data_IF_486648403122
#
_entry.id   IF_486648403122
#
_cell.length_a   1.000
_cell.length_b   1.000
_cell.length_c   1.000
_cell.angle_alpha   90.00
_cell.angle_beta   90.00
_cell.angle_gamma   90.00
#
_symmetry.space_group_name_H-M   'P 1'
#
loop_
_entity.id
_entity.type
_entity.pdbx_description
1 polymer ?
#
# COMPACT_ATOMS: atom_id res chain seq x y z
N UNK A 1 44.13 -26.38 34.24
CA UNK A 1 42.76 -25.80 34.67
C UNK A 1 43.02 -24.30 35.10
N UNK A 2 42.79 -23.71 34.17
CA UNK A 2 42.86 -22.39 34.30
C UNK A 2 41.36 -21.46 33.95
N UNK A 3 40.80 -20.68 34.78
CA UNK A 3 39.72 -19.64 34.88
C UNK A 3 39.37 -18.94 34.04
N UNK A 4 38.89 -19.13 32.77
CA UNK A 4 38.51 -18.12 31.96
C UNK A 4 37.41 -17.46 32.12
N UNK A 5 37.71 -16.44 33.20
CA UNK A 5 36.84 -15.44 33.64
C UNK A 5 36.72 -14.13 33.20
N UNK A 6 35.47 -13.71 32.53
CA UNK A 6 34.81 -12.33 32.58
C UNK A 6 36.16 -11.29 32.49
N UNK A 7 35.91 -11.21 31.02
CA UNK A 7 36.24 -9.71 30.93
C UNK A 7 36.12 -8.99 29.37
N UNK A 8 34.58 -9.45 29.28
CA UNK A 8 34.62 -8.64 27.68
C UNK A 8 32.94 -8.68 28.11
N UNK A 9 32.79 -7.45 29.47
CA UNK A 9 31.83 -7.34 28.99
C UNK A 9 32.05 -5.68 28.00
N UNK A 10 30.34 -6.16 27.16
CA UNK A 10 30.05 -4.92 26.51
C UNK A 10 29.95 -4.10 27.02
N UNK A 11 30.72 -2.57 26.70
CA UNK A 11 30.83 -1.36 27.44
C UNK A 11 29.23 -0.94 27.42
N UNK A 12 28.53 -0.94 28.76
CA UNK A 12 27.47 0.03 28.62
C UNK A 12 27.75 1.24 27.79
N UNK A 13 27.10 1.63 27.28
CA UNK A 13 26.94 2.80 26.16
C UNK A 13 26.27 3.72 27.23
N UNK A 14 27.47 4.60 27.69
CA UNK A 14 27.22 6.09 29.04
C UNK A 14 26.16 7.19 27.79
N UNK A 15 26.01 7.78 28.47
CA UNK A 15 24.49 8.86 28.01
C UNK A 15 25.62 9.92 27.33
N UNK A 16 26.58 9.84 27.23
CA UNK A 16 27.99 10.22 26.65
C UNK A 16 27.27 9.78 25.37
N UNK A 17 27.33 8.53 24.90
CA UNK A 17 27.98 8.43 23.82
C UNK A 17 26.28 8.71 22.73
N UNK A 18 25.18 8.36 23.33
CA UNK A 18 24.20 8.54 22.97
C UNK A 18 23.82 10.07 22.48
N UNK A 19 24.58 11.44 23.06
CA UNK A 19 24.97 12.39 22.84
C UNK A 19 25.29 12.64 21.59
N UNK A 20 26.54 11.76 21.66
CA UNK A 20 27.25 11.79 20.38
C UNK A 20 26.95 11.38 19.12
N UNK A 21 26.14 10.10 19.48
CA UNK A 21 25.71 9.66 18.39
C UNK A 21 24.32 10.38 17.58
N UNK A 22 23.09 11.21 18.49
CA UNK A 22 22.65 12.34 18.15
C UNK A 22 23.00 12.94 16.79
N UNK A 23 24.24 13.53 17.72
CA UNK A 23 24.80 14.53 16.96
C UNK A 23 24.93 14.33 15.68
N UNK A 24 25.73 12.74 15.33
CA UNK A 24 26.77 12.46 13.94
C UNK A 24 25.53 12.29 13.31
N UNK A 25 23.58 11.96 13.82
CA UNK A 25 22.94 11.67 12.85
C UNK A 25 22.15 13.02 12.64
N UNK A 26 22.33 13.71 13.20
CA UNK A 26 21.75 15.19 12.75
C UNK A 26 22.34 16.03 11.71
N UNK A 27 23.89 15.11 11.96
CA UNK A 27 24.94 16.23 10.75
C UNK A 27 25.27 15.10 9.16
N UNK A 28 24.39 13.66 9.41
CA UNK A 28 24.25 12.97 8.37
C UNK A 28 22.91 13.31 7.26
N UNK A 29 21.65 13.64 7.78
CA UNK A 29 20.54 14.16 7.89
C UNK A 29 20.83 15.66 7.01
N UNK A 30 22.03 16.78 7.84
CA UNK A 30 22.23 18.09 7.17
C UNK A 30 22.61 17.65 6.46
N UNK A 31 23.59 17.09 6.42
CA UNK A 31 24.10 16.93 4.55
C UNK A 31 23.78 16.02 3.75
N UNK A 32 22.62 15.16 3.82
CA UNK A 32 21.37 14.90 2.94
C UNK A 32 20.75 15.88 2.15
N UNK A 33 20.23 17.19 3.20
CA UNK A 33 19.56 17.84 2.95
C UNK A 33 20.39 18.88 2.31
N UNK A 34 21.78 19.20 2.28
CA UNK A 34 22.45 20.44 1.75
C UNK A 34 22.73 19.71 0.20
N UNK A 35 23.22 18.56 -0.15
CA UNK A 35 23.20 17.80 -1.01
C UNK A 35 22.17 17.60 -1.97
N UNK A 36 20.91 17.24 -1.73
CA UNK A 36 19.51 17.16 -2.25
C UNK A 36 19.15 15.99 -2.52
N UNK A 37 19.89 15.08 -1.44
CA UNK A 37 19.38 13.54 -1.41
C UNK A 37 18.93 13.07 -0.09
N UNK A 38 18.40 11.79 0.12
CA UNK A 38 18.10 11.06 1.44
C UNK A 38 19.29 10.11 2.18
N UNK A 39 19.37 9.82 3.02
CA UNK A 39 20.42 9.11 3.74
C UNK A 39 19.81 7.70 4.12
N UNK A 40 20.33 6.99 4.21
CA UNK A 40 20.10 5.20 4.91
C UNK A 40 21.02 5.52 5.83
N UNK A 41 19.98 4.68 7.06
CA UNK A 41 21.03 5.07 8.60
C UNK A 41 20.87 3.80 9.08
N UNK A 42 22.00 3.30 9.26
CA UNK A 42 22.35 1.79 9.90
C UNK A 42 22.31 2.22 11.65
N UNK A 43 21.27 1.76 11.84
CA UNK A 43 20.58 1.70 13.39
C UNK A 43 20.44 0.79 14.22
N UNK A 44 20.91 0.91 15.15
CA UNK A 44 20.11 -0.61 16.48
C UNK A 44 18.74 -0.61 16.82
N UNK A 45 18.34 0.94 17.00
CA UNK A 45 17.40 1.09 17.91
C UNK A 45 16.72 2.27 16.95
N UNK A 46 15.34 1.74 16.77
CA UNK A 46 14.07 2.69 16.06
C UNK A 46 13.65 3.66 16.29
N UNK A 47 13.65 3.57 18.02
CA UNK A 47 13.68 4.27 19.14
C UNK A 47 13.63 5.48 19.45
N UNK A 48 14.86 6.24 18.69
CA UNK A 48 15.84 7.67 18.28
C UNK A 48 14.91 8.33 16.95
N UNK A 49 14.38 7.48 15.92
CA UNK A 49 13.68 7.91 15.24
C UNK A 49 11.64 7.66 15.27
N UNK A 50 11.34 7.64 16.16
CA UNK A 50 9.46 7.67 16.21
C UNK A 50 9.27 9.46 16.03
N UNK A 51 8.54 9.18 14.68
CA UNK A 51 7.44 10.84 14.49
C UNK A 51 7.24 11.47 16.23
N UNK A 52 7.60 12.32 16.46
CA UNK A 52 7.28 13.22 17.82
C UNK A 52 5.40 13.44 17.86
N UNK A 53 4.73 12.09 18.06
CA UNK A 53 3.37 11.76 18.49
C UNK A 53 3.16 11.92 20.32
N UNK A 54 4.12 11.61 20.94
CA UNK A 54 4.23 11.61 22.37
C UNK A 54 5.80 12.27 22.81
N UNK A 55 5.98 13.60 22.91
CA UNK A 55 6.44 14.19 24.27
C UNK A 55 7.43 13.89 25.00
N UNK A 56 8.51 13.54 23.90
CA UNK A 56 10.13 13.83 23.71
C UNK A 56 10.95 14.13 22.59
N UNK A 57 11.71 15.43 23.54
CA UNK A 57 12.53 15.86 22.19
C UNK A 57 13.11 15.45 20.94
N UNK A 58 12.90 15.49 19.87
CA UNK A 58 13.58 15.13 18.97
C UNK A 58 15.04 15.71 18.64
N UNK A 59 15.96 15.07 18.67
CA UNK A 59 16.95 14.90 18.20
C UNK A 59 17.43 15.36 16.86
N UNK A 60 16.62 14.87 15.70
CA UNK A 60 16.60 15.80 14.39
C UNK A 60 15.31 16.32 13.71
N UNK A 61 14.32 17.23 14.44
CA UNK A 61 13.01 18.10 14.15
C UNK A 61 13.68 18.58 12.97
N UNK A 62 12.89 18.52 11.84
CA UNK A 62 12.80 18.85 10.62
C UNK A 62 13.88 18.60 9.73
N UNK A 63 14.24 17.09 10.35
CA UNK A 63 15.08 16.67 8.68
C UNK A 63 15.06 15.19 8.64
N UNK A 64 13.88 14.49 9.22
CA UNK A 64 12.63 13.44 9.35
C UNK A 64 12.99 12.47 7.45
N UNK A 65 12.30 13.66 7.07
CA UNK A 65 12.32 13.96 5.50
C UNK A 65 13.08 13.43 4.62
N UNK A 66 14.64 13.41 5.18
CA UNK A 66 15.66 13.11 4.51
C UNK A 66 16.59 12.06 5.04
N UNK A 67 15.52 11.20 5.96
CA UNK A 67 16.01 9.58 6.09
C UNK A 67 14.90 8.64 5.09
N UNK A 68 16.11 8.35 4.37
CA UNK A 68 15.36 7.29 3.71
C UNK A 68 14.71 6.07 4.06
N UNK A 69 15.43 5.63 4.61
CA UNK A 69 15.63 4.44 5.19
C UNK A 69 16.48 3.93 6.51
N UNK A 70 15.71 3.62 7.80
CA UNK A 70 16.54 3.66 9.31
C UNK A 70 16.66 2.17 9.42
N UNK A 71 17.59 1.19 9.76
CA UNK A 71 17.66 -0.12 9.54
C UNK A 71 18.55 -0.78 9.94
N UNK A 72 19.39 -1.56 11.17
CA UNK A 72 20.78 -2.52 10.47
C UNK A 72 20.62 -3.86 9.48
N UNK A 73 19.45 -4.20 8.99
CA UNK A 73 19.05 -5.38 8.34
C UNK A 73 19.57 -4.79 7.19
N UNK A 74 21.09 -5.71 6.78
CA UNK A 74 21.59 -5.59 5.02
C UNK A 74 20.50 -5.26 3.69
N UNK A 75 19.49 -6.76 4.27
CA UNK A 75 18.47 -7.49 3.27
C UNK A 75 17.57 -5.97 2.90
N UNK A 76 16.89 -5.76 4.14
CA UNK A 76 16.35 -4.35 3.97
C UNK A 76 16.93 -3.39 3.18
N UNK A 77 18.18 -3.07 3.08
CA UNK A 77 18.87 -1.91 2.72
C UNK A 77 19.23 -2.29 1.04
N UNK A 78 19.39 -3.42 0.58
CA UNK A 78 19.97 -3.82 -0.44
C UNK A 78 18.04 -3.95 -1.73
N UNK A 79 17.04 -4.55 -0.33
CA UNK A 79 15.82 -4.34 -0.80
C UNK A 79 15.20 -2.58 -1.79
N UNK A 80 15.81 -2.00 -0.22
CA UNK A 80 15.46 0.03 -0.76
C UNK A 80 16.20 0.11 -1.88
N UNK A 81 17.47 -0.22 -2.08
CA UNK A 81 18.31 0.40 -3.13
C UNK A 81 17.76 -0.25 -4.58
N UNK A 82 17.45 -1.81 -4.76
CA UNK A 82 17.48 -2.28 -5.67
C UNK A 82 15.78 -1.86 -5.82
N UNK A 83 14.87 -2.11 -5.23
CA UNK A 83 14.14 -2.06 -5.86
C UNK A 83 13.08 -1.03 -5.86
N UNK A 84 13.29 0.78 -4.96
CA UNK A 84 13.34 1.84 -4.73
C UNK A 84 11.91 1.62 -3.78
N UNK A 85 11.24 2.37 -3.54
CA UNK A 85 10.32 2.89 -2.83
C UNK A 85 9.04 2.40 -4.38
N UNK A 86 7.71 1.99 -3.79
CA UNK A 86 6.82 1.70 -4.60
C UNK A 86 5.37 2.46 -4.36
N UNK A 87 5.68 3.98 -4.17
CA UNK A 87 4.82 4.70 -3.39
C UNK A 87 4.21 5.65 -5.27
N UNK A 88 3.10 5.68 -5.37
CA UNK A 88 2.48 6.57 -6.18
C UNK A 88 1.37 7.91 -5.59
N UNK A 89 1.17 9.00 -6.52
CA UNK A 89 -0.25 9.72 -6.20
C UNK A 89 -0.65 10.17 -7.41
N UNK A 90 -1.84 9.72 -7.44
CA UNK A 90 -2.61 10.80 -8.47
C UNK A 90 -3.50 11.43 -8.38
N UNK A 91 -3.91 12.48 -9.11
CA UNK A 91 -4.73 13.21 -8.99
C UNK A 91 -5.92 13.06 -10.12
N UNK A 92 -6.46 13.32 -10.49
CA UNK A 92 -7.47 13.62 -11.28
C UNK A 92 -8.71 14.25 -11.40
N UNK A 93 -9.15 15.34 -12.13
CA UNK A 93 -10.35 16.24 -12.19
C UNK A 93 -10.56 16.07 -13.04
N UNK A 94 -11.86 16.24 -13.23
CA UNK A 94 -12.86 16.24 -14.19
C UNK A 94 -14.25 17.21 -13.55
N UNK A 95 -15.16 17.62 -14.85
CA UNK A 95 -16.03 18.43 -14.42
C UNK A 95 -17.39 18.33 -13.10
N UNK A 96 -16.92 16.72 -13.29
CA UNK A 96 -17.87 16.26 -11.89
C UNK A 96 -17.04 15.49 -10.55
N UNK A 97 -15.72 15.32 -10.95
CA UNK A 97 -15.51 14.55 -9.45
C UNK A 97 -13.62 15.71 -9.65
N UNK A 98 -13.05 15.61 -8.12
CA UNK A 98 -11.42 16.12 -8.32
C UNK A 98 -11.50 15.04 -6.44
N UNK A 99 -10.57 13.97 -7.78
CA UNK A 99 -9.83 13.07 -6.67
C UNK A 99 -8.42 12.97 -6.68
N UNK A 100 -8.10 12.78 -5.20
CA UNK A 100 -6.58 12.51 -5.03
C UNK A 100 -6.40 11.08 -4.39
N UNK A 101 -5.73 10.59 -4.76
CA UNK A 101 -5.13 9.10 -3.98
C UNK A 101 -3.81 9.38 -4.12
N UNK A 102 -3.21 8.12 -2.85
CA UNK A 102 -2.01 8.31 -2.73
C UNK A 102 -1.78 6.93 -2.43
N UNK A 103 -0.79 6.21 -2.77
CA UNK A 103 -0.51 4.57 -2.54
C UNK A 103 0.57 4.39 -2.43
N UNK A 104 1.08 3.35 -1.21
CA UNK A 104 2.10 2.84 -0.69
C UNK A 104 1.82 1.40 -0.78
N UNK A 105 2.71 0.94 -1.78
CA UNK A 105 2.17 -0.85 -1.47
C UNK A 105 2.98 -1.62 -0.41
N UNK A 106 4.45 -0.86 -0.04
CA UNK A 106 5.09 -1.51 1.38
C UNK A 106 4.45 -1.17 2.38
N UNK A 107 3.37 -0.71 2.71
CA UNK A 107 2.69 -0.05 3.86
C UNK A 107 2.37 -0.84 5.06
N UNK A 108 1.73 -0.40 6.19
CA UNK A 108 1.29 -1.38 7.23
C UNK A 108 0.01 -1.25 7.26
N UNK A 109 -1.52 -0.48 6.28
CA UNK A 109 -2.18 -0.58 6.08
C UNK A 109 -3.15 0.44 6.73
N UNK A 110 -2.54 1.64 6.73
CA UNK A 110 -3.47 2.89 7.07
C UNK A 110 -4.03 3.43 6.35
N UNK A 111 -5.03 3.72 6.61
CA UNK A 111 -6.25 4.29 5.56
C UNK A 111 -6.89 5.31 6.07
N UNK A 112 -6.68 6.58 5.06
CA UNK A 112 -7.36 7.74 5.16
C UNK A 112 -8.05 7.92 4.11
N UNK A 113 -9.33 7.81 4.09
CA UNK A 113 -10.66 7.68 3.03
C UNK A 113 -11.58 8.63 3.11
N UNK A 114 -12.10 9.47 2.21
CA UNK A 114 -13.04 10.27 2.16
C UNK A 114 -13.47 10.89 0.87
N UNK A 115 -14.58 10.09 0.50
CA UNK A 115 -15.40 9.82 -0.63
C UNK A 115 -17.00 10.76 -1.08
N UNK A 116 -17.02 10.55 0.69
CA UNK A 116 -18.71 11.04 0.54
C UNK A 116 -19.73 10.36 0.25
N UNK A 117 -19.21 8.82 0.49
CA UNK A 117 -19.79 7.29 0.50
C UNK A 117 -19.62 6.43 1.54
N UNK A 118 -20.32 6.40 2.69
CA UNK A 118 -19.75 5.87 4.10
C UNK A 118 -19.92 4.28 3.86
N UNK A 119 -20.56 3.83 3.43
CA UNK A 119 -19.90 2.25 2.55
C UNK A 119 -19.21 2.35 1.89
N UNK A 120 -18.79 2.99 0.85
CA UNK A 120 -17.50 2.53 -0.37
C UNK A 120 -16.34 3.03 0.66
N UNK A 121 -16.54 4.47 1.57
CA UNK A 121 -15.12 4.19 2.14
C UNK A 121 -14.75 2.79 2.69
N UNK A 122 -15.90 2.27 3.84
CA UNK A 122 -15.78 0.92 4.17
C UNK A 122 -15.43 0.05 3.23
N UNK A 123 -15.45 -0.05 2.02
CA UNK A 123 -15.19 -0.94 0.97
C UNK A 123 -13.88 -0.66 0.60
N UNK A 124 -13.29 0.33 0.77
CA UNK A 124 -11.76 0.94 0.43
C UNK A 124 -10.67 0.63 1.19
N UNK A 125 -11.61 0.88 2.49
CA UNK A 125 -10.48 0.52 3.73
C UNK A 125 -10.25 -0.54 3.88
N UNK A 126 -11.14 -2.28 3.25
CA UNK A 126 -10.43 -3.36 3.30
C UNK A 126 -9.37 -3.64 2.18
N UNK A 127 -9.38 -3.01 0.90
CA UNK A 127 -8.32 -2.94 0.45
C UNK A 127 -6.91 -2.44 1.11
N UNK A 128 -6.92 -1.17 1.47
CA UNK A 128 -5.10 -0.92 2.48
C UNK A 128 -5.07 -1.85 3.72
N UNK A 129 -5.89 -2.25 4.64
CA UNK A 129 -6.39 -2.62 5.44
C UNK A 129 -5.57 -4.27 5.25
N UNK A 130 -6.19 -4.90 4.73
CA UNK A 130 -6.39 -6.73 4.43
C UNK A 130 -5.24 -6.54 3.59
N UNK A 131 -4.90 -5.46 2.27
CA UNK A 131 -3.73 -5.46 1.96
C UNK A 131 -2.28 -5.33 2.18
N UNK A 132 -2.06 -4.84 3.41
CA UNK A 132 -1.07 -4.22 3.66
C UNK A 132 -0.56 -2.71 3.03
N UNK A 133 -1.00 -1.76 2.65
CA UNK A 133 -0.77 -1.02 1.62
C UNK A 133 -1.69 0.18 2.72
N UNK A 134 -0.64 1.37 2.67
CA UNK A 134 -1.08 2.51 2.87
C UNK A 134 -1.58 3.44 1.86
N UNK A 135 -2.78 3.99 2.13
CA UNK A 135 -4.21 4.16 1.42
C UNK A 135 -4.80 5.66 1.36
N UNK A 136 -4.54 6.77 0.82
CA UNK A 136 -5.05 8.03 0.80
C UNK A 136 -6.26 8.29 -0.01
N UNK A 137 -7.23 8.43 0.34
CA UNK A 137 -8.41 8.91 -1.30
C UNK A 137 -8.74 10.08 -0.42
N UNK A 138 -9.21 11.07 -0.92
CA UNK A 138 -9.94 12.20 -0.95
C UNK A 138 -10.84 12.21 -2.43
N UNK A 139 -12.09 12.48 -2.21
CA UNK A 139 -12.36 13.24 -3.14
C UNK A 139 -14.13 14.24 -3.10
N UNK A 140 -14.18 14.63 -3.95
CA UNK A 140 -15.39 15.58 -4.06
C UNK A 140 -15.87 15.29 -5.48
N UNK A 141 -17.19 14.71 -5.42
CA UNK A 141 -18.01 14.16 -6.44
C UNK A 141 -18.90 15.68 -6.26
N UNK A 142 -20.13 15.37 -7.65
CA UNK A 142 -21.53 15.52 -7.72
C UNK A 142 -22.25 14.83 -7.48
N UNK A 143 -22.16 14.22 -6.08
CA UNK A 143 -23.32 13.57 -5.51
C UNK A 143 -24.48 14.32 -5.32
N UNK A 144 -24.94 15.14 -5.67
CA UNK A 144 -26.49 15.92 -6.02
C UNK A 144 -26.99 15.28 -7.25
N UNK A 145 -26.17 14.81 -8.17
CA UNK A 145 -26.49 14.37 -9.42
C UNK A 145 -26.88 12.88 -9.11
N UNK A 146 -25.50 11.65 -9.12
CA UNK A 146 -25.99 9.88 -8.18
C UNK A 146 -24.40 10.46 -7.76
N UNK A 147 -24.20 8.48 -7.50
CA UNK A 147 -22.98 8.31 -6.90
C UNK A 147 -21.95 7.87 -8.15
N UNK A 148 -22.50 7.73 -9.54
CA UNK A 148 -21.63 6.41 -10.06
C UNK A 148 -20.48 7.79 -10.35
N UNK A 149 -20.40 8.96 -11.24
CA UNK A 149 -19.27 9.22 -10.87
C UNK A 149 -17.64 9.13 -10.06
N UNK A 150 -18.29 9.39 -9.08
CA UNK A 150 -17.64 9.25 -7.76
C UNK A 150 -17.03 7.67 -7.52
N UNK A 151 -17.77 6.60 -7.81
CA UNK A 151 -17.11 5.38 -7.72
C UNK A 151 -16.45 5.05 -8.92
N UNK A 152 -16.85 5.37 -10.02
CA UNK A 152 -16.30 5.12 -11.08
C UNK A 152 -14.38 5.54 -11.38
N UNK A 153 -14.71 7.10 -11.14
CA UNK A 153 -13.39 7.82 -11.09
C UNK A 153 -12.32 7.69 -10.08
N UNK A 154 -13.04 7.20 -8.77
CA UNK A 154 -12.21 6.72 -8.01
C UNK A 154 -11.38 5.48 -8.19
N UNK A 155 -12.12 4.46 -8.92
CA UNK A 155 -11.67 3.39 -9.12
C UNK A 155 -10.61 3.52 -10.22
N UNK A 156 -11.14 4.39 -11.06
CA UNK A 156 -10.01 4.86 -12.21
C UNK A 156 -8.70 5.08 -11.71
N UNK A 157 -8.62 6.05 -10.58
CA UNK A 157 -7.38 7.02 -10.54
C UNK A 157 -6.83 6.16 -9.16
N UNK A 158 -7.70 4.95 -8.38
CA UNK A 158 -6.99 4.00 -7.60
C UNK A 158 -6.28 2.86 -8.72
N UNK A 159 -6.50 2.60 -9.96
CA UNK A 159 -6.13 2.00 -10.67
C UNK A 159 -4.99 2.65 -11.46
N UNK A 160 -4.43 3.86 -12.06
CA UNK A 160 -3.62 4.24 -12.40
C UNK A 160 -2.63 4.51 -11.13
N UNK A 161 -2.94 4.67 -9.82
CA UNK A 161 -2.13 4.77 -8.83
C UNK A 161 -1.67 3.39 -8.68
N UNK A 162 -1.80 2.40 -8.71
CA UNK A 162 -1.60 1.27 -8.25
C UNK A 162 -0.82 0.61 -9.90
N UNK A 163 -0.97 1.05 -10.67
CA UNK A 163 -0.12 0.97 -12.13
C UNK A 163 1.26 1.74 -12.26
N UNK A 164 1.24 2.99 -11.20
CA UNK A 164 2.13 3.95 -11.24
C UNK A 164 2.79 3.25 -9.81
N UNK A 165 2.77 2.84 -8.85
CA UNK A 165 3.45 2.09 -8.18
C UNK A 165 3.85 0.82 -8.08
N UNK A 166 3.49 -0.05 -8.49
CA UNK A 166 3.87 -1.12 -9.44
C UNK A 166 5.74 -1.33 -10.16
N UNK A 167 5.34 0.30 -11.45
CA UNK A 167 6.80 0.44 -12.15
C UNK A 167 6.74 -0.72 -13.23
N UNK A 168 7.93 -0.89 -12.75
CA UNK A 168 8.46 -2.00 -13.71
C UNK A 168 8.13 -3.15 -13.58
N UNK A 169 7.49 -3.67 -12.75
CA UNK A 169 6.45 -5.11 -12.22
C UNK A 169 7.82 -6.33 -11.87
N UNK A 170 9.16 -5.70 -11.49
CA UNK A 170 10.49 -7.00 -11.53
C UNK A 170 10.26 -7.50 -10.29
N UNK A 171 10.03 -8.72 -10.12
CA UNK A 171 10.69 -9.18 -8.95
C UNK A 171 9.03 -9.23 -8.18
N UNK A 172 8.18 -9.15 -8.28
CA UNK A 172 6.53 -9.30 -7.58
C UNK A 172 6.14 -10.67 -8.30
N UNK A 173 5.13 -11.26 -7.70
CA UNK A 173 4.97 -12.45 -7.65
C UNK A 173 3.76 -12.52 -8.94
N UNK A 174 3.51 -11.48 -9.24
CA UNK A 174 2.48 -11.17 -10.57
C UNK A 174 1.07 -11.72 -10.30
N UNK A 175 0.83 -12.80 -9.77
CA UNK A 175 -0.74 -13.41 -9.51
C UNK A 175 -1.21 -13.45 -8.20
N UNK A 176 -2.53 -13.54 -8.19
CA UNK A 176 -3.00 -13.56 -6.39
C UNK A 176 -4.28 -14.26 -6.60
N UNK A 177 -4.90 -14.81 -5.49
CA UNK A 177 -6.25 -15.24 -5.20
C UNK A 177 -6.90 -15.38 -3.50
N UNK A 178 -7.99 -15.15 -3.68
CA UNK A 178 -8.34 -15.81 -2.07
C UNK A 178 -9.98 -15.95 -2.21
N UNK A 179 -11.43 -16.10 -1.45
CA UNK A 179 -11.01 -16.38 0.30
C UNK A 179 -12.45 -16.52 0.72
N UNK A 180 -13.06 -17.18 1.58
CA UNK A 180 -14.25 -17.38 2.28
C UNK A 180 -14.44 -15.84 2.88
N UNK A 181 -15.75 -15.42 3.01
CA UNK A 181 -16.15 -14.79 4.57
C UNK A 181 -17.63 -14.92 5.07
N UNK A 182 -18.43 -15.77 6.22
CA UNK A 182 -18.88 -16.42 7.13
C UNK A 182 -19.53 -17.14 6.39
N UNK A 183 -21.19 -16.95 5.47
CA UNK A 183 -21.64 -17.65 4.71
C UNK A 183 -20.98 -17.35 3.18
N UNK A 184 -20.47 -16.67 3.08
CA UNK A 184 -19.75 -16.18 1.54
C UNK A 184 -18.87 -17.02 1.06
N UNK A 185 -18.66 -17.33 -0.18
CA UNK A 185 -17.34 -17.56 -0.40
C UNK A 185 -17.11 -16.42 -1.82
N UNK A 186 -15.63 -15.65 -1.26
CA UNK A 186 -15.32 -15.18 -2.42
C UNK A 186 -14.06 -15.53 -3.16
N UNK A 187 -13.74 -15.54 -4.33
CA UNK A 187 -12.67 -15.01 -4.89
C UNK A 187 -12.36 -14.66 -5.74
N UNK A 188 -11.15 -14.07 -5.72
CA UNK A 188 -10.80 -12.85 -6.74
C UNK A 188 -9.31 -13.48 -7.20
N UNK A 189 -8.94 -13.82 -8.76
CA UNK A 189 -7.75 -13.80 -8.76
C UNK A 189 -7.43 -13.10 -10.24
N UNK A 190 -6.21 -12.40 -9.57
CA UNK A 190 -5.47 -11.20 -10.75
C UNK A 190 -4.23 -11.88 -11.45
N UNK A 191 -3.75 -11.05 -12.73
CA UNK A 191 -3.07 -11.53 -12.77
C UNK A 191 -2.38 -9.27 -13.64
N UNK A 192 -1.37 -9.14 -12.97
CA UNK A 192 -0.84 -8.25 -13.60
C UNK A 192 -0.43 -7.91 -14.94
N UNK A 193 -0.63 -9.09 -16.38
CA UNK A 193 -0.34 -9.09 -17.55
C UNK A 193 -0.02 -8.03 -18.33
N UNK A 194 -0.79 -7.07 -17.89
CA UNK A 194 -0.89 -5.47 -18.79
C UNK A 194 -1.79 -5.40 -19.87
N UNK A 195 -2.93 -6.81 -19.77
CA UNK A 195 -3.62 -6.56 -20.78
C UNK A 195 -5.15 -6.44 -19.97
N UNK A 196 -5.86 -5.40 -19.72
CA UNK A 196 -7.07 -5.50 -18.58
C UNK A 196 -8.19 -6.65 -19.26
N UNK A 197 -8.52 -7.39 -18.35
CA UNK A 197 -10.04 -7.89 -18.79
C UNK A 197 -10.69 -8.18 -17.36
N UNK A 198 -11.86 -8.10 -17.66
CA UNK A 198 -12.51 -8.37 -16.47
C UNK A 198 -14.07 -9.45 -16.51
N UNK A 199 -13.60 -10.41 -15.82
CA UNK A 199 -14.60 -11.54 -15.56
C UNK A 199 -15.50 -11.11 -14.76
N UNK A 200 -16.96 -11.55 -14.12
CA UNK A 200 -17.37 -11.03 -13.02
C UNK A 200 -18.84 -11.90 -12.82
N UNK A 201 -18.76 -12.46 -12.37
CA UNK A 201 -19.73 -13.86 -11.88
C UNK A 201 -20.26 -13.61 -10.08
N UNK A 202 -20.60 -12.50 -9.72
CA UNK A 202 -21.21 -12.16 -8.81
C UNK A 202 -22.55 -11.17 -8.80
N UNK A 203 -23.82 -12.14 -8.29
CA UNK A 203 -25.42 -11.49 -8.72
C UNK A 203 -25.13 -11.08 -7.27
N UNK A 204 -26.17 -9.60 -7.78
CA UNK A 204 -26.77 -8.98 -6.37
C UNK A 204 -28.28 -8.62 -6.90
N UNK A 205 -29.19 -8.82 -5.80
CA UNK A 205 -30.45 -9.40 -5.63
C UNK A 205 -31.05 -7.79 -5.02
N UNK A 206 -30.44 -6.69 -4.37
CA UNK A 206 -31.07 -5.98 -3.52
C UNK A 206 -30.46 -4.42 -4.54
N UNK A 207 -31.15 -3.64 -4.68
CA UNK A 207 -30.82 -2.28 -5.61
C UNK A 207 -29.40 -1.64 -4.60
N UNK A 208 -29.35 -1.57 -3.67
CA UNK A 208 -28.36 -0.86 -2.76
C UNK A 208 -27.71 -1.64 -1.62
N UNK A 209 -26.50 -1.24 -1.22
CA UNK A 209 -26.01 -1.90 0.09
C UNK A 209 -25.47 -0.86 0.66
N UNK A 210 -25.87 -0.15 2.03
CA UNK A 210 -25.59 1.28 2.30
C UNK A 210 -26.23 2.06 1.29
N UNK A 211 -25.31 2.91 0.70
CA UNK A 211 -25.15 4.04 0.55
C UNK A 211 -24.67 3.93 -1.19
N UNK A 212 -24.31 2.54 -1.72
CA UNK A 212 -23.31 2.17 -2.82
C UNK A 212 -24.98 1.30 -3.52
N UNK A 213 -25.10 1.82 -5.05
CA UNK A 213 -25.75 0.70 -5.60
C UNK A 213 -25.18 -0.58 -6.08
N UNK A 214 -25.54 -1.59 -6.46
CA UNK A 214 -25.12 -3.23 -6.76
C UNK A 214 -24.92 -3.38 -7.47
N UNK A 215 -25.26 -2.03 -8.85
CA UNK A 215 -24.45 -2.45 -9.96
C UNK A 215 -23.04 -1.34 -10.23
N UNK A 216 -22.39 -0.86 -9.45
CA UNK A 216 -21.71 0.51 -9.29
C UNK A 216 -20.73 -0.58 -8.91
N UNK A 217 -20.96 -1.85 -8.20
CA UNK A 217 -19.55 -3.27 -8.09
C UNK A 217 -19.33 -3.41 -9.06
N UNK A 218 -19.57 -4.09 -10.27
CA UNK A 218 -18.99 -4.25 -11.29
C UNK A 218 -18.29 -3.56 -11.97
N UNK A 219 -19.15 -1.55 -12.08
CA UNK A 219 -18.23 -0.33 -12.80
C UNK A 219 -16.92 -0.70 -12.17
N UNK A 220 -17.57 -0.51 -10.31
CA UNK A 220 -15.76 -0.26 -9.74
C UNK A 220 -14.65 -1.27 -10.46
N UNK A 221 -14.39 -2.39 -10.09
CA UNK A 221 -13.95 -3.50 -10.75
C UNK A 221 -13.71 -3.50 -11.97
N UNK A 222 -14.40 -2.64 -12.76
CA UNK A 222 -14.14 -3.28 -14.71
C UNK A 222 -13.17 -1.66 -14.53
N UNK A 223 -13.41 -0.41 -14.43
CA UNK A 223 -12.25 0.29 -14.14
C UNK A 223 -11.35 0.51 -13.34
N UNK A 224 -11.08 -0.18 -12.22
CA UNK A 224 -10.40 -0.52 -11.73
C UNK A 224 -9.21 -1.87 -12.11
N UNK A 225 -9.79 -2.21 -12.95
CA UNK A 225 -9.17 -3.65 -13.91
C UNK A 225 -7.93 -2.76 -15.01
N UNK A 226 -8.93 -2.28 -15.87
CA UNK A 226 -8.84 -1.06 -16.54
C UNK A 226 -7.46 -0.34 -16.21
N UNK A 227 -7.85 0.57 -15.50
CA UNK A 227 -6.51 1.55 -15.41
C UNK A 227 -5.43 0.59 -14.64
N UNK A 228 -5.71 -0.37 -13.67
CA UNK A 228 -4.35 -0.83 -12.99
C UNK A 228 -3.86 -1.81 -14.22
N UNK A 229 -4.73 -2.02 -15.55
CA UNK A 229 -4.28 -3.25 -16.80
C UNK A 229 -3.49 -3.86 -16.27
N UNK A 230 -4.51 -4.90 -15.71
CA UNK A 230 -4.70 -5.99 -14.53
C UNK A 230 -6.13 -6.93 -14.82
N UNK A 231 -5.70 -8.26 -15.11
CA UNK A 231 -6.99 -9.16 -15.61
C UNK A 231 -7.79 -9.42 -13.97
N UNK A 232 -9.13 -9.14 -13.69
CA UNK A 232 -9.41 -9.71 -13.13
C UNK A 232 -10.59 -11.11 -13.21
N UNK A 233 -10.36 -11.77 -12.37
CA UNK A 233 -12.06 -13.05 -12.55
C UNK A 233 -12.19 -13.22 -11.18
N UNK A 234 -13.46 -12.47 -11.00
CA UNK A 234 -14.60 -12.10 -9.74
C UNK A 234 -15.45 -13.03 -9.14
N UNK A 235 -15.62 -14.26 -8.38
CA UNK A 235 -17.03 -14.96 -8.27
C UNK A 235 -17.18 -15.06 -6.94
N UNK A 236 -18.17 -14.91 -6.64
CA UNK A 236 -18.84 -15.00 -5.19
C UNK A 236 -20.15 -15.41 -4.99
N UNK A 237 -20.52 -16.43 -4.17
CA UNK A 237 -21.88 -17.39 -3.68
C UNK A 237 -21.76 -17.21 -2.25
N UNK A 238 -22.69 -16.94 -2.20
CA UNK A 238 -23.47 -16.38 -0.23
C UNK A 238 -24.83 -16.05 -0.46
N UNK A 239 -25.62 -15.78 0.65
CA UNK A 239 -27.30 -15.41 0.83
C UNK A 239 -26.77 -13.73 1.28
N UNK A 240 -26.06 -13.59 2.72
CA UNK A 240 -25.58 -12.11 2.91
C UNK A 240 -25.11 -11.62 1.55
N UNK A 241 -25.78 -10.50 1.06
CA UNK A 241 -25.38 -9.77 0.07
C UNK A 241 -24.24 -8.56 0.50
N UNK A 242 -24.05 -8.34 2.10
CA UNK A 242 -23.23 -7.17 2.22
C UNK A 242 -22.02 -8.19 3.00
N UNK A 243 -22.48 -9.25 2.82
CA UNK A 243 -20.97 -10.46 3.22
C UNK A 243 -20.54 -10.76 1.99
N UNK A 244 -21.45 -10.66 0.81
CA UNK A 244 -20.79 -10.93 -0.08
C UNK A 244 -19.86 -10.10 -1.13
N UNK A 245 -19.98 -8.57 -0.65
CA UNK A 245 -19.41 -7.35 -1.10
C UNK A 245 -17.85 -7.01 -1.03
N UNK A 246 -18.21 -6.76 0.78
CA UNK A 246 -17.23 -7.04 1.63
C UNK A 246 -15.75 -8.17 1.21
N UNK A 247 -16.88 -9.40 1.22
CA UNK A 247 -16.02 -10.74 0.94
C UNK A 247 -15.19 -10.54 -0.49
N UNK A 248 -15.60 -9.86 -1.34
CA UNK A 248 -14.97 -9.52 -2.60
C UNK A 248 -14.03 -8.92 -2.50
N UNK A 249 -14.02 -7.58 -1.76
CA UNK A 249 -12.76 -6.50 -1.67
C UNK A 249 -11.55 -7.26 -0.44
N UNK A 250 -12.12 -7.57 0.38
CA UNK A 250 -11.15 -8.14 1.45
C UNK A 250 -10.39 -9.50 0.25
N UNK A 251 -11.09 -10.14 -0.07
CA UNK A 251 -10.29 -11.04 -1.46
C UNK A 251 -9.62 -10.69 -2.35
N UNK A 252 -10.04 -9.29 -3.28
CA UNK A 252 -9.01 -8.22 -3.79
C UNK A 252 -7.61 -8.03 -3.34
N UNK A 253 -7.98 -7.57 -1.60
CA UNK A 253 -6.90 -7.11 -0.98
C UNK A 253 -5.98 -7.93 -1.00
N UNK A 254 -6.22 -9.14 -0.78
CA UNK A 254 -5.64 -10.18 -0.45
C UNK A 254 -4.89 -11.04 -1.71
N UNK A 255 -5.82 -10.71 -2.63
CA UNK A 255 -4.90 -11.20 -3.75
C UNK A 255 -3.77 -9.94 -4.74
N UNK A 256 -4.05 -8.68 -4.10
CA UNK A 256 -3.27 -7.70 -4.50
C UNK A 256 -1.83 -7.87 -3.72
N UNK A 257 -2.26 -8.30 -2.11
CA UNK A 257 -0.86 -8.69 -1.42
C UNK A 257 0.15 -9.84 -1.88
N UNK A 258 -0.45 -10.68 -2.15
CA UNK A 258 0.03 -11.51 -3.02
C UNK A 258 0.84 -11.68 -4.62
N UNK A 259 -0.17 -10.45 -4.96
CA UNK A 259 0.90 -10.26 -6.34
C UNK A 259 1.77 -9.65 -6.25
N UNK A 260 1.79 -8.62 -5.48
CA UNK A 260 2.68 -7.15 -5.32
C UNK A 260 3.86 -7.59 -4.50
N UNK A 261 3.58 -8.54 -3.95
CA UNK A 261 4.64 -8.88 -2.75
C UNK A 261 6.28 -9.30 -3.96
N UNK A 262 7.12 -8.92 -3.49
CA UNK A 262 8.77 -9.03 -4.30
C UNK A 262 9.72 -9.56 -3.55
N UNK A 263 10.39 -10.08 -4.63
CA UNK A 263 11.66 -11.06 -4.24
C UNK A 263 12.79 -10.01 -4.57
N UNK A 264 13.29 -9.36 -3.73
CA UNK A 264 14.44 -8.89 -4.51
C UNK A 264 16.17 -9.78 -4.40
N UNK A 265 15.97 -11.33 -4.42
CA UNK A 265 16.98 -11.95 -4.72
C UNK A 265 16.26 -12.63 -6.01
N UNK A 266 14.75 -12.78 -6.53
CA UNK A 266 14.58 -13.14 -7.89
C UNK A 266 14.52 -11.94 -8.88
N UNK A 267 14.84 -10.77 -8.71
CA UNK A 267 14.36 -9.36 -9.41
C UNK A 267 14.15 -9.73 -11.00
N UNK A 268 13.63 -11.10 -11.41
CA UNK A 268 13.34 -10.54 -12.89
C UNK A 268 11.89 -10.56 -13.38
N UNK A 269 11.86 -9.76 -14.63
CA UNK A 269 10.16 -9.59 -15.03
C UNK A 269 9.67 -11.35 -14.98
N UNK A 270 8.46 -11.49 -14.56
CA UNK A 270 7.72 -12.54 -14.35
C UNK A 270 7.16 -12.97 -15.76
N UNK A 271 7.66 -12.70 -16.68
CA UNK A 271 6.94 -12.99 -18.08
C UNK A 271 8.53 -13.89 -18.94
N UNK A 272 7.27 -14.78 -19.51
CA UNK A 272 8.29 -15.48 -20.99
C UNK A 272 8.55 -14.82 -21.88
N UNK A 273 7.54 -13.64 -21.81
CA UNK A 273 8.03 -13.03 -23.20
C UNK A 273 8.98 -11.50 -23.18
N UNK A 274 9.02 -11.57 -21.83
CA UNK A 274 10.19 -10.42 -21.58
C UNK A 274 9.50 -8.99 -21.93
N UNK A 275 8.15 -9.17 -21.41
CA UNK A 275 7.06 -8.22 -21.33
C UNK A 275 6.14 -8.27 -20.55
N UNK A 276 5.54 -6.50 -19.79
CA UNK A 276 3.95 -6.70 -19.15
C UNK A 276 3.40 -5.95 -19.63
#
# INVERSE_FOLDING_TARGET
MNDIREKDAIPSYSMVDREKQKAALSKALELAKNLGCRAILLQDDTASLKPVSEGGGAACDGLEDYCALATRDWDKVAEFLFAGERTAEVRRTTKETDIYVSLNLDGDGHCDIATGLGFFDHMLEQIGKHGGMDLTIRVKGDLEVDEHHTIEDTALALGDCLYQALGSKRGIERYGYALPMDDCLCQVCLDFGGRPWLVWDAGFKREKIGDMPTEMFLHFFKSLSDAARMNLNVKAEGQNEHHKIEGIFKALARALKMAVKRDIYHFELPSSKGVL
#
